data_IF_492512273651
#
_entry.id   IF_492512273651
#
_cell.length_a   1.000
_cell.length_b   1.000
_cell.length_c   1.000
_cell.angle_alpha   90.00
_cell.angle_beta   90.00
_cell.angle_gamma   90.00
#
_symmetry.space_group_name_H-M   'P 1'
#
loop_
_entity.id
_entity.type
_entity.pdbx_description
1 polymer ?
#
# COMPACT_ATOMS: atom_id res chain seq x y z
N UNK A 1 -22.84 -35.51 15.48
CA UNK A 1 -21.32 -35.20 15.39
C UNK A 1 -21.36 -33.65 15.08
N UNK A 2 -21.31 -32.41 16.22
CA UNK A 2 -21.66 -30.66 15.83
C UNK A 2 -20.17 -30.79 15.48
N UNK A 3 -20.36 -30.28 14.18
CA UNK A 3 -19.18 -29.75 13.92
C UNK A 3 -19.15 -28.20 14.53
N UNK A 4 -18.22 -27.81 15.41
CA UNK A 4 -17.84 -26.48 16.47
C UNK A 4 -16.66 -26.01 15.08
N UNK A 5 -17.09 -25.50 14.56
CA UNK A 5 -16.37 -24.20 13.87
C UNK A 5 -15.41 -23.74 14.75
N UNK A 6 -14.17 -23.67 15.05
CA UNK A 6 -12.76 -23.20 16.20
C UNK A 6 -13.30 -21.70 15.11
N UNK A 7 -14.16 -20.81 16.13
CA UNK A 7 -14.58 -19.03 15.85
C UNK A 7 -12.66 -19.25 15.49
N UNK A 8 -12.22 -18.63 14.01
CA UNK A 8 -10.51 -17.69 14.60
C UNK A 8 -10.96 -16.46 14.67
N UNK A 9 -10.51 -15.99 15.05
CA UNK A 9 -10.32 -14.29 15.38
C UNK A 9 -9.78 -13.88 14.46
N UNK A 10 -10.44 -12.49 13.76
CA UNK A 10 -9.35 -11.85 12.95
C UNK A 10 -7.82 -11.61 13.38
N UNK A 11 -7.56 -11.42 13.97
CA UNK A 11 -6.33 -10.97 14.93
C UNK A 11 -5.36 -12.26 14.55
N UNK A 12 -5.66 -13.66 14.57
CA UNK A 12 -4.70 -14.27 14.89
C UNK A 12 -4.41 -14.79 13.23
N UNK A 13 -5.50 -14.30 11.94
CA UNK A 13 -5.39 -14.42 10.55
C UNK A 13 -4.49 -13.30 10.09
N UNK A 14 -4.09 -11.92 10.95
CA UNK A 14 -3.93 -11.07 10.63
C UNK A 14 -2.12 -11.49 10.49
N UNK A 15 -1.66 -11.26 8.91
CA UNK A 15 -0.34 -10.97 9.19
C UNK A 15 0.92 -10.03 9.83
N UNK A 16 0.04 -9.12 9.97
CA UNK A 16 0.89 -7.95 10.60
C UNK A 16 1.51 -7.99 12.03
N UNK A 17 2.59 -8.14 12.62
CA UNK A 17 2.71 -8.21 14.07
C UNK A 17 3.02 -6.92 14.45
N UNK A 18 3.52 -5.79 13.99
CA UNK A 18 3.37 -4.06 14.14
C UNK A 18 3.98 -3.18 13.00
N UNK A 19 3.83 -2.31 13.62
CA UNK A 19 4.43 -0.89 12.48
C UNK A 19 5.50 -0.25 13.68
N UNK A 20 6.74 -0.16 13.30
CA UNK A 20 7.34 1.01 13.83
C UNK A 20 8.53 1.31 13.10
N UNK A 21 9.10 2.76 13.24
CA UNK A 21 10.05 3.28 12.46
C UNK A 21 9.67 3.54 11.17
N UNK A 22 8.64 3.70 10.58
CA UNK A 22 7.99 4.03 9.09
C UNK A 22 8.04 2.27 8.42
N UNK A 23 8.08 1.33 9.42
CA UNK A 23 8.13 -0.28 8.35
C UNK A 23 6.94 -1.18 9.09
N UNK A 24 6.24 -1.94 8.15
CA UNK A 24 5.48 -2.80 8.35
C UNK A 24 6.13 -4.11 9.14
N UNK A 25 5.86 -4.64 10.22
CA UNK A 25 6.66 -6.13 10.27
C UNK A 25 5.91 -7.09 10.21
N UNK A 26 5.94 -8.32 9.75
CA UNK A 26 5.07 -9.07 9.68
C UNK A 26 5.10 -10.04 10.99
N UNK A 27 4.13 -11.04 11.07
CA UNK A 27 4.24 -12.29 11.85
C UNK A 27 5.37 -13.23 11.65
N UNK A 28 5.67 -13.35 10.10
CA UNK A 28 6.55 -14.28 9.61
C UNK A 28 7.78 -13.62 9.28
N UNK A 29 8.25 -12.37 10.37
CA UNK A 29 9.47 -11.69 10.43
C UNK A 29 9.86 -10.70 8.97
N UNK A 30 8.89 -10.61 8.38
CA UNK A 30 8.99 -9.59 7.04
C UNK A 30 9.47 -8.34 7.18
N UNK A 31 10.19 -7.59 6.49
CA UNK A 31 10.42 -6.36 7.19
C UNK A 31 9.59 -5.36 5.88
N UNK A 32 8.99 -4.44 6.10
CA UNK A 32 8.21 -3.32 4.67
C UNK A 32 8.36 -2.39 4.57
N UNK A 33 9.00 -1.26 3.64
CA UNK A 33 9.36 -0.16 3.59
C UNK A 33 8.03 0.37 3.06
N UNK A 34 7.38 1.13 2.83
CA UNK A 34 5.69 1.61 2.24
C UNK A 34 6.54 3.36 1.52
N UNK A 35 5.99 3.47 0.14
CA UNK A 35 6.48 4.60 -0.38
C UNK A 35 5.07 4.78 -0.99
N UNK A 36 4.30 6.36 -1.54
CA UNK A 36 3.93 7.17 -2.47
C UNK A 36 4.68 7.28 -3.47
N UNK A 37 4.05 6.96 -4.37
CA UNK A 37 4.28 6.96 -5.99
C UNK A 37 3.90 8.01 -6.76
N UNK A 38 4.72 9.30 -7.29
CA UNK A 38 4.04 10.20 -8.05
C UNK A 38 4.49 9.42 -9.44
N UNK A 39 3.99 9.18 -10.36
CA UNK A 39 3.94 9.07 -11.66
C UNK A 39 3.94 10.10 -12.44
N UNK A 40 4.59 10.40 -13.49
CA UNK A 40 4.50 11.69 -14.77
C UNK A 40 2.95 10.94 -15.14
N UNK A 41 2.58 11.99 -15.65
CA UNK A 41 1.36 12.12 -16.91
C UNK A 41 1.80 11.25 -17.90
N UNK A 42 0.90 10.21 -18.17
CA UNK A 42 1.15 9.50 -19.72
C UNK A 42 1.48 10.07 -20.88
N UNK A 43 0.60 11.23 -21.22
CA UNK A 43 0.37 12.11 -22.14
C UNK A 43 1.14 12.78 -22.45
N UNK A 44 2.06 13.28 -21.36
CA UNK A 44 3.37 13.81 -21.50
C UNK A 44 4.66 13.55 -21.89
N UNK A 45 4.77 11.93 -21.44
CA UNK A 45 6.11 10.88 -21.54
C UNK A 45 6.11 10.48 -23.20
N UNK A 46 7.88 10.97 -23.40
CA UNK A 46 8.00 10.70 -24.70
C UNK A 46 8.74 9.22 -24.67
N UNK A 47 8.68 9.08 -25.69
CA UNK A 47 9.00 7.14 -25.70
C UNK A 47 11.16 7.79 -25.25
N UNK A 48 11.78 8.03 -24.78
CA UNK A 48 13.47 8.26 -24.91
C UNK A 48 12.87 8.83 -23.09
N UNK A 49 11.90 9.09 -22.37
CA UNK A 49 11.82 9.41 -21.05
C UNK A 49 11.06 8.08 -20.52
N UNK A 50 10.03 7.06 -21.23
CA UNK A 50 9.81 5.93 -20.82
C UNK A 50 11.33 4.92 -20.95
N UNK A 51 12.05 4.72 -21.57
CA UNK A 51 13.04 4.37 -21.54
C UNK A 51 14.28 4.91 -20.21
N UNK A 52 14.12 6.03 -19.93
CA UNK A 52 14.65 6.06 -18.88
C UNK A 52 14.05 6.29 -18.00
N UNK A 53 12.98 6.07 -17.47
CA UNK A 53 12.00 5.61 -16.64
C UNK A 53 12.60 4.16 -16.15
N UNK A 54 12.66 2.98 -17.27
CA UNK A 54 12.53 1.84 -16.86
C UNK A 54 14.14 1.27 -17.00
N UNK A 55 15.23 2.06 -17.32
CA UNK A 55 16.58 2.24 -17.21
C UNK A 55 16.64 2.52 -15.18
N UNK A 56 15.84 3.35 -14.75
CA UNK A 56 15.95 3.73 -13.57
C UNK A 56 15.79 3.03 -12.45
N UNK A 57 14.72 2.33 -13.17
CA UNK A 57 13.46 1.32 -12.24
C UNK A 57 15.08 -0.15 -12.25
N UNK A 58 15.50 -0.58 -13.10
CA UNK A 58 16.72 -1.63 -13.62
C UNK A 58 17.62 -0.72 -12.14
N UNK A 59 18.10 0.27 -12.31
CA UNK A 59 19.35 0.50 -11.63
C UNK A 59 18.92 0.51 -9.62
N UNK A 60 17.67 0.83 -9.77
CA UNK A 60 16.86 0.85 -8.45
C UNK A 60 17.19 -0.36 -7.61
N UNK A 61 16.24 -1.32 -8.68
CA UNK A 61 16.07 -2.36 -8.37
C UNK A 61 17.45 -3.91 -7.88
N UNK A 62 18.36 -2.65 -8.28
CA UNK A 62 19.78 -3.84 -8.39
C UNK A 62 20.98 -3.52 -7.25
N UNK A 63 20.39 -2.35 -6.03
CA UNK A 63 20.47 -2.22 -5.19
C UNK A 63 19.87 -2.67 -3.70
N UNK A 64 18.99 -3.24 -3.95
CA UNK A 64 18.48 -4.47 -2.90
C UNK A 64 18.97 -5.49 -3.13
N UNK A 65 19.03 -5.40 -1.58
CA UNK A 65 19.34 -7.22 -1.39
C UNK A 65 19.01 -8.29 -1.32
N UNK A 66 19.41 -9.64 -1.44
CA UNK A 66 19.14 -10.88 -2.07
C UNK A 66 18.04 -10.95 -1.31
N UNK A 67 16.30 -11.90 -1.63
CA UNK A 67 15.49 -12.20 -0.94
C UNK A 67 14.71 -10.66 -0.49
N UNK A 68 14.42 -9.38 -1.33
CA UNK A 68 13.83 -8.42 -1.50
C UNK A 68 12.98 -9.15 -2.22
N UNK A 69 11.86 -8.38 -2.00
CA UNK A 69 10.39 -8.43 -2.70
C UNK A 69 10.18 -7.01 -3.32
N UNK A 70 9.95 -6.42 -4.69
CA UNK A 70 9.17 -5.48 -4.80
C UNK A 70 7.86 -5.45 -5.37
N UNK A 71 6.79 -4.55 -4.93
CA UNK A 71 5.52 -4.77 -5.12
C UNK A 71 4.78 -3.02 -4.97
N UNK A 72 4.77 -3.08 -6.47
CA UNK A 72 3.67 -1.86 -6.81
C UNK A 72 2.18 -2.72 -6.42
N UNK A 73 1.48 -1.17 -6.45
CA UNK A 73 0.31 -1.29 -6.01
C UNK A 73 -0.53 0.48 -6.20
N UNK A 74 -1.44 -0.12 -7.22
CA UNK A 74 -2.01 1.16 -8.10
C UNK A 74 -3.53 0.78 -7.27
N UNK A 75 -4.34 2.20 -6.55
CA UNK A 75 -5.54 2.09 -6.38
C UNK A 75 -6.27 3.34 -7.26
N UNK A 76 -7.79 2.48 -8.04
CA UNK A 76 -8.51 3.40 -8.45
C UNK A 76 -9.38 3.68 -7.49
N UNK A 77 -9.62 4.26 -7.16
CA UNK A 77 -10.82 5.16 -6.22
C UNK A 77 -12.08 6.26 -6.93
N UNK A 78 -13.54 5.39 -6.75
CA UNK A 78 -14.23 6.37 -7.30
C UNK A 78 -14.57 7.85 -6.51
N UNK A 79 -14.69 9.12 -6.91
CA UNK A 79 -14.25 9.97 -6.23
C UNK A 79 -15.41 11.07 -6.85
N UNK A 80 -15.89 11.80 -5.99
CA UNK A 80 -16.45 13.05 -6.87
C UNK A 80 -15.95 14.33 -6.61
N UNK A 81 -15.40 15.24 -7.30
CA UNK A 81 -15.40 16.24 -7.15
C UNK A 81 -16.32 17.30 -6.31
N UNK A 82 -15.46 17.92 -4.65
CA UNK A 82 -16.50 18.73 -3.83
C UNK A 82 -16.25 20.39 -4.17
N UNK A 83 -17.12 20.96 -5.23
CA UNK A 83 -16.63 22.04 -5.56
C UNK A 83 -17.06 23.38 -4.39
N UNK A 84 -15.68 23.83 -4.56
CA UNK A 84 -16.08 25.14 -3.38
C UNK A 84 -17.16 26.08 -4.01
N UNK A 85 -18.33 25.77 -3.74
CA UNK A 85 -19.61 26.81 -4.62
C UNK A 85 -20.01 27.95 -3.57
N UNK A 86 -19.11 28.02 -2.58
CA UNK A 86 -19.35 29.28 -1.38
C UNK A 86 -18.96 30.54 -1.87
N UNK A 87 -18.14 30.81 -2.99
CA UNK A 87 -17.57 31.80 -3.70
C UNK A 87 -18.59 32.77 -4.19
N UNK A 88 -19.02 33.61 -3.37
CA UNK A 88 -19.68 34.86 -4.05
C UNK A 88 -19.57 35.66 -5.45
N UNK A 89 -18.01 35.40 -5.51
CA UNK A 89 -17.31 36.10 -6.68
C UNK A 89 -16.86 35.03 -7.99
N UNK A 90 -17.75 34.19 -7.88
CA UNK A 90 -17.22 33.30 -9.02
C UNK A 90 -18.15 33.94 -10.59
N UNK A 91 -16.95 33.82 -11.23
CA UNK A 91 -17.37 34.17 -13.00
C UNK A 91 -18.58 32.81 -12.89
N UNK A 92 -19.36 33.12 -13.74
CA UNK A 92 -20.44 32.43 -15.04
C UNK A 92 -19.96 30.87 -15.29
N UNK A 93 -18.62 31.52 -16.10
CA UNK A 93 -17.78 30.28 -16.61
C UNK A 93 -17.21 29.55 -15.35
N UNK A 94 -16.42 29.89 -14.41
CA UNK A 94 -16.19 29.23 -12.71
C UNK A 94 -16.92 28.80 -12.90
N UNK A 95 -18.19 29.15 -12.52
CA UNK A 95 -19.28 28.15 -11.64
C UNK A 95 -20.03 27.07 -12.75
N UNK A 96 -19.81 26.65 -14.05
CA UNK A 96 -20.26 26.23 -15.26
C UNK A 96 -19.14 25.15 -14.38
N UNK A 97 -17.87 25.16 -14.71
CA UNK A 97 -17.30 24.12 -14.53
C UNK A 97 -16.97 23.59 -13.33
N UNK A 98 -17.08 24.21 -11.96
CA UNK A 98 -17.49 23.73 -10.92
C UNK A 98 -18.72 22.41 -11.20
N UNK A 99 -19.49 22.99 -11.39
CA UNK A 99 -20.68 21.77 -12.19
C UNK A 99 -20.36 20.74 -12.75
N UNK A 100 -19.99 21.54 -13.67
CA UNK A 100 -19.26 20.38 -15.04
C UNK A 100 -18.67 18.83 -14.00
N UNK A 101 -17.41 19.23 -13.61
CA UNK A 101 -16.67 18.55 -12.22
C UNK A 101 -17.77 17.39 -11.32
N UNK A 102 -18.51 18.39 -10.70
CA UNK A 102 -19.28 17.99 -9.74
C UNK A 102 -20.28 16.54 -10.06
N UNK A 103 -21.13 17.20 -11.15
CA UNK A 103 -21.52 16.20 -11.82
C UNK A 103 -21.29 14.59 -12.03
N UNK A 104 -20.04 14.82 -12.30
CA UNK A 104 -19.15 13.44 -13.09
C UNK A 104 -18.29 13.04 -11.99
N UNK A 105 -18.70 11.91 -11.55
CA UNK A 105 -17.63 10.88 -10.62
C UNK A 105 -16.14 10.86 -11.60
N UNK A 106 -15.03 10.69 -11.08
CA UNK A 106 -13.64 10.47 -11.36
C UNK A 106 -13.07 9.12 -10.83
N UNK A 107 -11.89 8.56 -11.11
CA UNK A 107 -11.54 7.62 -10.56
C UNK A 107 -10.18 8.52 -10.03
N UNK A 108 -9.71 8.22 -8.84
CA UNK A 108 -8.80 8.75 -8.51
C UNK A 108 -7.60 7.86 -8.08
N UNK A 109 -6.67 7.85 -8.70
CA UNK A 109 -5.50 6.86 -8.80
C UNK A 109 -4.35 7.35 -7.70
N UNK A 110 -3.99 6.43 -6.46
CA UNK A 110 -2.97 6.70 -6.11
C UNK A 110 -2.10 5.48 -5.86
N UNK A 111 -0.64 5.68 -6.10
CA UNK A 111 0.12 4.65 -6.68
C UNK A 111 0.92 4.28 -5.17
N UNK A 112 0.86 3.03 -4.97
CA UNK A 112 2.17 2.35 -3.86
C UNK A 112 3.35 1.66 -4.06
N UNK A 113 4.16 1.76 -3.18
CA UNK A 113 5.46 0.65 -3.71
C UNK A 113 5.65 0.18 -2.47
N UNK A 114 6.10 -1.02 -2.19
CA UNK A 114 6.09 -2.02 -1.50
C UNK A 114 7.90 -2.52 -1.65
N UNK A 115 8.89 -2.48 -0.28
CA UNK A 115 9.84 -2.77 -0.85
C UNK A 115 9.79 -4.14 0.76
N UNK A 116 10.04 -5.23 0.53
CA UNK A 116 9.77 -6.02 1.69
C UNK A 116 11.22 -7.05 1.62
N UNK A 117 12.00 -6.94 2.52
CA UNK A 117 12.91 -7.75 3.31
C UNK A 117 12.31 -9.16 3.77
N UNK A 118 12.51 -10.21 2.51
CA UNK A 118 12.09 -11.57 3.39
C UNK A 118 13.08 -12.48 4.01
N UNK A 119 13.19 -13.33 4.76
CA UNK A 119 14.09 -14.41 5.39
C UNK A 119 14.19 -15.28 4.05
N UNK A 120 15.43 -15.73 4.03
CA UNK A 120 16.14 -16.57 3.39
C UNK A 120 15.51 -18.30 3.68
N UNK A 121 14.73 -18.47 4.59
CA UNK A 121 13.91 -19.83 5.02
C UNK A 121 12.91 -19.69 5.00
N UNK A 122 12.46 -18.60 4.68
CA UNK A 122 10.75 -18.39 4.00
C UNK A 122 10.84 -19.27 2.52
N UNK A 123 11.45 -18.38 1.70
CA UNK A 123 12.23 -19.50 0.47
C UNK A 123 11.56 -20.63 0.06
N UNK A 124 12.36 -21.41 0.99
CA UNK A 124 12.92 -22.82 1.30
C UNK A 124 11.73 -23.75 1.62
N UNK A 125 11.32 -23.07 3.26
CA UNK A 125 10.58 -23.74 3.95
C UNK A 125 8.26 -23.34 3.56
N UNK A 126 8.25 -24.27 2.59
CA UNK A 126 6.76 -24.66 2.68
C UNK A 126 6.50 -25.85 3.51
N UNK A 127 7.59 -25.69 4.58
CA UNK A 127 7.08 -26.87 5.80
C UNK A 127 6.08 -26.56 6.69
N UNK A 128 4.87 -27.09 6.75
CA UNK A 128 3.80 -27.25 8.00
C UNK A 128 4.53 -27.33 9.10
N UNK A 129 5.88 -27.51 9.60
CA UNK A 129 5.92 -27.38 10.82
C UNK A 129 6.58 -26.21 11.73
N UNK A 130 7.18 -25.23 10.65
CA UNK A 130 7.21 -23.75 11.59
C UNK A 130 5.92 -23.34 11.50
N UNK A 131 4.83 -23.30 11.42
CA UNK A 131 3.70 -22.30 11.56
C UNK A 131 3.42 -23.20 13.34
N UNK A 132 3.83 -23.93 13.73
CA UNK A 132 3.60 -24.70 14.82
C UNK A 132 4.16 -23.91 16.07
N UNK A 133 5.68 -23.94 15.93
CA UNK A 133 6.80 -22.86 16.45
C UNK A 133 6.91 -21.52 16.58
N UNK A 134 6.57 -20.65 15.94
CA UNK A 134 6.04 -19.28 16.05
C UNK A 134 5.34 -18.42 16.77
N UNK A 135 4.97 -18.86 17.59
CA UNK A 135 4.53 -17.30 18.66
C UNK A 135 5.77 -16.09 18.85
N UNK A 136 4.99 -15.28 18.48
CA UNK A 136 5.58 -13.97 18.57
C UNK A 136 7.12 -13.57 18.53
N UNK A 137 7.91 -14.46 18.23
CA UNK A 137 9.34 -14.19 18.18
C UNK A 137 9.88 -13.92 16.98
N UNK A 138 10.79 -12.80 17.05
CA UNK A 138 11.24 -12.43 15.99
C UNK A 138 12.14 -13.00 15.74
N UNK A 139 12.77 -13.96 14.55
CA UNK A 139 13.75 -14.89 14.14
C UNK A 139 15.28 -14.42 14.57
N UNK A 140 16.02 -15.13 14.76
CA UNK A 140 17.64 -14.39 14.69
C UNK A 140 18.03 -14.01 13.55
N UNK A 141 17.59 -14.34 12.88
CA UNK A 141 17.90 -14.10 11.24
C UNK A 141 17.36 -12.62 10.86
N UNK A 142 16.55 -11.93 11.76
CA UNK A 142 16.46 -10.56 11.66
C UNK A 142 17.29 -9.60 12.63
N UNK A 143 18.42 -9.65 12.38
CA UNK A 143 19.70 -9.11 12.97
C UNK A 143 19.76 -7.53 12.67
N UNK A 144 20.04 -7.18 13.99
CA UNK A 144 20.28 -5.84 13.82
C UNK A 144 20.96 -5.18 12.43
N UNK A 145 22.27 -6.03 12.09
CA UNK A 145 22.93 -5.65 10.77
C UNK A 145 22.07 -5.99 9.47
N UNK A 146 21.42 -6.69 9.04
CA UNK A 146 20.51 -7.01 7.76
C UNK A 146 19.63 -6.00 7.70
N UNK A 147 18.96 -5.56 9.05
CA UNK A 147 17.42 -4.53 9.19
C UNK A 147 18.46 -3.15 8.72
N UNK A 148 19.57 -2.78 9.36
CA UNK A 148 20.39 -1.77 8.72
C UNK A 148 20.40 -1.58 7.03
N UNK A 149 20.84 -2.89 6.88
CA UNK A 149 21.74 -2.86 5.37
C UNK A 149 20.75 -3.01 4.56
N UNK A 150 18.84 -3.06 5.01
CA UNK A 150 18.22 -2.81 4.09
C UNK A 150 17.44 -1.45 3.94
N UNK A 151 17.99 -1.18 5.22
CA UNK A 151 16.93 0.34 5.53
C UNK A 151 17.61 1.02 4.43
N UNK A 152 19.52 1.31 4.47
CA UNK A 152 20.61 1.59 3.93
C UNK A 152 20.00 1.41 2.27
N UNK A 153 19.69 0.77 1.91
CA UNK A 153 19.35 -0.18 0.53
C UNK A 153 17.76 0.44 0.15
N UNK A 154 16.82 0.55 0.92
CA UNK A 154 15.50 1.56 0.51
C UNK A 154 15.82 2.80 0.16
N UNK A 155 16.99 3.68 0.86
CA UNK A 155 17.06 4.80 1.23
C UNK A 155 17.83 4.98 -0.35
N UNK A 156 19.11 4.59 -0.98
CA UNK A 156 19.06 4.51 -2.10
C UNK A 156 18.55 3.52 -3.08
N UNK A 157 17.26 3.19 -2.85
CA UNK A 157 16.55 2.93 -4.07
C UNK A 157 15.37 4.33 -4.15
N UNK A 158 15.27 4.79 -3.18
CA UNK A 158 14.58 6.13 -3.28
C UNK A 158 15.39 7.34 -3.67
N UNK A 159 17.00 7.55 -3.35
CA UNK A 159 17.38 8.10 -4.13
C UNK A 159 17.51 7.90 -5.67
N UNK A 160 17.93 7.10 -6.02
CA UNK A 160 17.68 6.35 -7.40
C UNK A 160 16.63 6.97 -8.63
N UNK A 161 15.92 6.69 -7.58
CA UNK A 161 14.36 7.22 -8.05
C UNK A 161 13.85 8.36 -8.54
N UNK A 162 14.25 9.17 -7.44
CA UNK A 162 14.28 10.84 -7.30
C UNK A 162 14.97 11.29 -7.88
N UNK A 163 16.47 10.79 -8.22
CA UNK A 163 17.47 11.84 -8.78
C UNK A 163 16.97 11.63 -10.58
N UNK A 164 15.79 10.73 -10.72
CA UNK A 164 15.74 10.30 -12.02
C UNK A 164 15.11 12.05 -12.78
N UNK A 165 14.30 12.46 -11.71
CA UNK A 165 13.26 13.58 -11.88
C UNK A 165 11.94 13.07 -12.55
N UNK A 166 11.72 11.52 -13.08
CA UNK A 166 10.35 12.13 -13.86
C UNK A 166 9.42 10.71 -12.83
N UNK A 167 10.36 10.23 -12.03
CA UNK A 167 8.72 9.49 -10.77
C UNK A 167 9.58 9.88 -9.06
N UNK A 168 8.51 10.23 -8.71
CA UNK A 168 8.73 10.98 -7.44
C UNK A 168 8.72 9.54 -6.34
N UNK A 169 9.41 9.09 -5.41
CA UNK A 169 9.26 8.45 -4.11
C UNK A 169 8.99 9.36 -2.72
N UNK A 170 8.12 8.96 -1.53
CA UNK A 170 7.93 9.52 -0.87
C UNK A 170 7.75 8.13 0.27
N UNK A 171 8.64 8.46 1.16
CA UNK A 171 8.52 7.24 2.10
C UNK A 171 7.39 7.76 3.24
N UNK A 172 6.36 7.01 3.50
CA UNK A 172 5.35 6.83 4.37
C UNK A 172 6.07 6.93 5.74
N UNK A 173 5.72 7.37 6.47
CA UNK A 173 5.48 7.86 8.33
C UNK A 173 5.01 6.90 9.26
N UNK A 174 4.77 6.41 10.30
CA UNK A 174 4.48 5.75 10.95
C UNK A 174 2.87 5.92 11.01
N UNK A 175 2.56 7.62 11.55
CA UNK A 175 1.25 7.77 11.50
C UNK A 175 0.56 7.26 10.00
N UNK A 176 1.14 7.82 9.06
CA UNK A 176 0.40 7.62 8.09
C UNK A 176 0.19 5.66 7.38
N UNK A 177 1.04 5.11 7.93
CA UNK A 177 0.69 3.82 8.02
C UNK A 177 -0.53 3.24 8.60
N UNK A 178 -0.47 3.59 10.07
CA UNK A 178 -1.34 3.01 10.89
C UNK A 178 -2.84 3.88 10.67
N UNK A 179 -2.04 5.02 10.78
CA UNK A 179 -3.66 5.98 11.12
C UNK A 179 -3.06 7.34 12.39
N UNK A 180 -3.75 8.05 12.05
CA UNK A 180 -4.21 9.09 13.48
C UNK A 180 -5.68 9.68 13.96
N UNK A 181 -6.12 9.95 15.31
CA UNK A 181 -7.82 10.24 15.37
C UNK A 181 -7.92 11.32 14.16
N UNK A 182 -8.81 10.42 13.54
CA UNK A 182 -9.42 11.36 12.48
C UNK A 182 -9.55 10.97 11.16
N UNK A 183 -8.09 10.42 10.95
CA UNK A 183 -7.51 9.76 9.85
C UNK A 183 -7.06 8.26 9.66
N UNK A 184 -7.57 7.76 8.37
CA UNK A 184 -7.08 6.32 8.54
C UNK A 184 -6.11 6.19 7.65
N UNK A 185 -5.45 5.07 8.16
CA UNK A 185 -3.93 5.03 7.94
C UNK A 185 -4.14 4.10 6.60
N UNK A 186 -2.66 3.54 5.86
CA UNK A 186 -2.78 2.82 4.54
C UNK A 186 -3.10 1.48 4.74
N UNK A 187 -3.27 1.07 6.40
CA UNK A 187 -3.45 -0.11 6.92
C UNK A 187 -4.84 -0.37 6.65
N UNK A 188 -5.34 0.42 7.50
CA UNK A 188 -6.49 0.37 7.82
C UNK A 188 -7.04 0.48 6.40
N UNK A 189 -6.91 1.29 5.60
CA UNK A 189 -7.68 1.84 4.26
C UNK A 189 -7.30 0.46 2.97
N UNK A 190 -6.08 -0.03 3.71
CA UNK A 190 -6.45 -1.46 2.96
C UNK A 190 -7.30 -2.30 3.03
N UNK A 191 -7.64 -2.94 4.36
CA UNK A 191 -8.61 -3.70 4.83
C UNK A 191 -9.99 -3.24 4.53
N UNK A 192 -9.92 -1.90 4.71
CA UNK A 192 -11.49 -1.31 4.37
C UNK A 192 -11.75 -1.03 3.45
N UNK A 193 -11.30 -0.72 2.20
CA UNK A 193 -11.49 -0.38 0.81
C UNK A 193 -12.27 1.16 1.21
N UNK A 194 -11.76 1.84 2.07
CA UNK A 194 -12.60 3.09 2.22
C UNK A 194 -11.58 4.28 1.25
N UNK A 195 -12.14 5.20 1.26
CA UNK A 195 -11.95 6.59 0.52
C UNK A 195 -11.00 7.14 1.71
N UNK A 196 -10.24 8.10 1.57
CA UNK A 196 -9.20 8.42 2.42
C UNK A 196 -10.59 9.61 3.13
N UNK A 197 -10.17 9.42 4.79
CA UNK A 197 -10.86 10.25 5.85
C UNK A 197 -11.86 9.65 6.24
N UNK A 198 -12.76 8.36 6.05
CA UNK A 198 -13.16 7.49 6.44
C UNK A 198 -12.40 6.85 7.68
N UNK A 199 -12.98 6.93 9.06
CA UNK A 199 -12.33 5.82 9.61
C UNK A 199 -12.98 4.73 10.44
N UNK A 200 -14.61 4.53 10.19
CA UNK A 200 -14.98 3.37 10.77
C UNK A 200 -14.62 2.18 9.71
N UNK A 201 -14.20 1.03 10.64
CA UNK A 201 -14.06 -0.36 10.09
C UNK A 201 -15.62 -0.58 10.23
N UNK A 202 -15.68 -1.25 8.39
CA UNK A 202 -17.27 -1.56 8.38
C UNK A 202 -17.16 -3.11 8.20
N UNK A 203 -18.36 -3.49 8.72
CA UNK A 203 -18.93 -5.36 8.89
C UNK A 203 -18.08 -5.40 7.19
N UNK A 204 -17.43 -6.68 7.72
CA UNK A 204 -17.09 -7.67 6.41
C UNK A 204 -17.49 -8.94 5.94
N UNK A 205 -18.82 -8.95 4.97
CA UNK A 205 -19.89 -10.05 5.08
C UNK A 205 -18.80 -10.88 3.85
N UNK A 206 -18.90 -11.97 3.96
CA UNK A 206 -18.13 -13.06 3.31
C UNK A 206 -18.95 -14.15 2.26
N UNK A 207 -20.08 -14.27 1.44
CA UNK A 207 -20.94 -15.28 1.10
C UNK A 207 -19.81 -16.33 -0.03
N UNK A 208 -20.54 -16.83 -0.26
CA UNK A 208 -19.93 -18.32 -1.28
C UNK A 208 -20.30 -16.97 -2.96
N UNK A 209 -20.80 -16.22 -3.11
CA UNK A 209 -20.83 -15.31 -4.31
C UNK A 209 -20.35 -14.07 -4.08
N UNK A 210 -19.90 -13.40 -3.44
CA UNK A 210 -19.80 -11.91 -3.15
C UNK A 210 -19.21 -11.87 -1.86
N UNK A 211 -18.17 -10.73 -1.99
CA UNK A 211 -17.63 -9.67 -0.51
C UNK A 211 -18.20 -8.86 -0.19
N UNK A 212 -18.51 -8.46 0.62
CA UNK A 212 -19.04 -6.94 0.97
C UNK A 212 -18.41 -6.78 1.75
N UNK A 213 -18.09 -5.14 2.05
CA UNK A 213 -17.34 -3.96 3.13
C UNK A 213 -17.97 -3.15 3.52
N UNK A 214 -19.43 -3.28 4.38
CA UNK A 214 -20.31 -2.35 4.44
C UNK A 214 -20.97 -1.95 3.47
N UNK A 215 -21.53 -1.16 2.54
CA UNK A 215 -22.61 -1.10 1.66
C UNK A 215 -21.76 -1.41 0.37
N UNK A 216 -20.28 -1.46 0.08
CA UNK A 216 -19.84 -1.94 -0.98
C UNK A 216 -19.46 -3.41 -1.30
N UNK A 217 -19.72 -3.39 -2.99
CA UNK A 217 -19.25 -4.90 -3.10
C UNK A 217 -17.52 -4.82 -3.82
N UNK A 218 -16.51 -5.92 -3.37
CA UNK A 218 -15.37 -5.60 -3.60
C UNK A 218 -15.61 -7.25 -4.96
N UNK A 219 -15.24 -6.93 -5.95
CA UNK A 219 -14.82 -7.64 -7.19
C UNK A 219 -13.27 -7.90 -7.13
N UNK A 220 -13.31 -9.01 -7.83
CA UNK A 220 -11.51 -9.60 -7.79
C UNK A 220 -11.67 -9.62 -9.29
N UNK A 221 -10.90 -9.36 -10.22
CA UNK A 221 -10.51 -9.55 -11.37
C UNK A 221 -8.94 -9.72 -11.79
N UNK A 222 -8.71 -10.87 -11.81
CA UNK A 222 -7.68 -11.75 -11.96
C UNK A 222 -7.12 -12.03 -13.62
N UNK A 223 -6.03 -11.39 -13.81
CA UNK A 223 -5.37 -11.46 -15.34
C UNK A 223 -4.82 -12.80 -16.06
#
# INVERSE_FOLDING_TARGET
MRNTSKMTTLENKFPLLAVEHGCIISKDADITVAFEVELPELYTVTGAEYEAIHSCWCKAIKVLPDYSVVHKQDWFIKERYKPELQKDDMSFLSRSFERHFNERPYLKHTCYLYLTKTTKERSRMQSNFSTLCRGHIIPKELDRETTTKFMEACEQFERIMNDSGLVRLRRLSTDEIVGTEGKAGLVERYFSLMPEGNTTLQDIELSAREMRIGDNRLCLHTL
#
